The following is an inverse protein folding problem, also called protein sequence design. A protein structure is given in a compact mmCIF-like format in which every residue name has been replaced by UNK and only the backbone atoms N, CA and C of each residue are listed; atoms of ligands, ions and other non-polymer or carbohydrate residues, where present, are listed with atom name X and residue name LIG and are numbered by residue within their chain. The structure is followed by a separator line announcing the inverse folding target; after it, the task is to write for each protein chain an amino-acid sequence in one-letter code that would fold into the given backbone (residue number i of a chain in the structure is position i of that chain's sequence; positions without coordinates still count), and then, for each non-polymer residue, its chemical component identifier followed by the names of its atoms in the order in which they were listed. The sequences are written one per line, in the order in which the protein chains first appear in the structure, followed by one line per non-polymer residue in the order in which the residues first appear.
data_IF_362329093130
#
_entry.id   IF_362329093130
#
_cell.length_a   1.000
_cell.length_b   1.000
_cell.length_c   1.000
_cell.angle_alpha   90.00
_cell.angle_beta   90.00
_cell.angle_gamma   90.00
#
_symmetry.space_group_name_H-M   'P 1'
#
loop_
_entity.id
_entity.type
_entity.pdbx_description
1 polymer ?
#
# COMPACT_ATOMS: atom_id res chain seq x y z
N UNK A 1 -18.57 0.48 -12.08
CA UNK A 1 -17.79 1.43 -11.94
C UNK A 1 -16.42 -0.16 -11.77
N UNK A 2 -15.18 0.31 -12.67
CA UNK A 2 -14.39 -0.58 -12.50
C UNK A 2 -13.52 0.46 -11.25
N UNK A 3 -13.22 -0.80 -10.31
CA UNK A 3 -12.58 0.15 -9.29
C UNK A 3 -11.10 -0.82 -9.88
N UNK A 4 -9.96 0.55 -9.35
CA UNK A 4 -8.23 -0.04 -9.93
C UNK A 4 -7.68 -0.30 -8.53
N UNK A 5 -6.80 -1.02 -8.45
CA UNK A 5 -5.89 -1.76 -7.44
C UNK A 5 -4.75 -1.66 -7.47
N UNK A 6 -3.74 -1.21 -6.36
CA UNK A 6 -2.17 -1.51 -6.69
C UNK A 6 -2.03 -2.83 -5.59
N UNK A 7 -1.31 -4.32 -6.33
CA UNK A 7 -1.59 -5.16 -5.36
C UNK A 7 -0.28 -5.70 -4.60
N UNK A 8 0.47 -4.76 -4.89
CA UNK A 8 2.04 -4.88 -4.56
C UNK A 8 3.18 -3.77 -3.75
N UNK A 9 2.81 -3.61 -2.85
CA UNK A 9 3.36 -1.74 -1.97
C UNK A 9 3.51 -2.84 -0.72
N UNK A 10 4.77 -1.56 -0.71
CA UNK A 10 5.76 -2.11 0.76
C UNK A 10 5.59 -0.86 1.23
N UNK A 11 5.75 -0.92 2.58
CA UNK A 11 6.11 -0.12 3.77
C UNK A 11 7.24 -0.04 4.70
N UNK A 12 7.71 0.80 5.31
CA UNK A 12 8.71 1.04 6.30
C UNK A 12 9.12 -0.53 7.19
N UNK A 13 7.97 -1.41 7.00
CA UNK A 13 8.30 -2.13 7.88
C UNK A 13 9.28 -3.32 7.24
N UNK A 14 9.21 -3.00 5.69
CA UNK A 14 10.61 -3.93 5.30
C UNK A 14 11.16 -3.07 4.50
N UNK A 15 11.45 -2.99 2.96
CA UNK A 15 12.09 -1.49 1.92
C UNK A 15 11.47 -0.84 1.32
N UNK A 16 10.09 -0.66 1.56
CA UNK A 16 9.61 0.54 1.38
C UNK A 16 9.36 1.82 2.01
N UNK A 17 9.05 3.18 1.67
CA UNK A 17 9.45 4.31 1.96
C UNK A 17 8.37 5.23 3.11
N UNK A 18 7.22 4.74 3.14
CA UNK A 18 5.78 5.13 3.47
C UNK A 18 5.62 4.15 4.29
N UNK A 19 5.14 5.09 5.55
CA UNK A 19 4.63 3.65 7.02
C UNK A 19 2.85 3.41 6.01
N UNK A 20 2.16 2.55 6.65
CA UNK A 20 1.19 1.55 5.88
C UNK A 20 -0.12 2.68 5.60
N UNK A 21 -0.52 3.70 6.56
CA UNK A 21 -1.27 4.62 6.38
C UNK A 21 -1.04 5.93 5.42
N UNK A 22 0.08 5.98 5.53
CA UNK A 22 0.60 7.00 4.39
C UNK A 22 0.68 6.33 2.80
N UNK A 23 0.65 5.51 2.56
CA UNK A 23 0.50 4.10 1.51
C UNK A 23 -0.92 4.43 1.31
N UNK A 24 -2.20 4.11 2.06
CA UNK A 24 -3.46 4.47 1.68
C UNK A 24 -3.85 5.94 1.37
N UNK A 25 -3.69 6.73 2.77
CA UNK A 25 -4.02 8.13 1.92
C UNK A 25 -2.84 8.06 0.22
N UNK A 26 -2.16 8.03 -0.43
CA UNK A 26 -1.38 8.06 -1.46
C UNK A 26 -2.52 7.66 -2.39
N UNK A 27 -2.45 6.54 -1.96
CA UNK A 27 -3.66 5.23 -3.17
C UNK A 27 -5.04 6.00 -3.19
N UNK A 28 -5.68 6.52 -2.20
CA UNK A 28 -6.49 7.33 -2.50
C UNK A 28 -6.71 8.55 -3.12
N UNK A 29 -5.61 9.59 -3.02
CA UNK A 29 -5.43 10.37 -3.70
C UNK A 29 -5.12 10.42 -5.08
N UNK A 30 -4.34 8.68 -5.74
CA UNK A 30 -4.54 8.48 -7.03
C UNK A 30 -5.34 7.63 -8.03
N UNK A 31 -6.87 7.95 -6.91
CA UNK A 31 -7.69 7.21 -7.42
C UNK A 31 -7.93 5.72 -7.32
N UNK A 32 -6.90 4.88 -6.68
CA UNK A 32 -7.48 3.56 -6.61
C UNK A 32 -8.30 3.53 -5.46
N UNK A 33 -9.04 2.19 -5.41
CA UNK A 33 -9.71 1.84 -4.61
C UNK A 33 -9.52 1.18 -3.40
N UNK A 34 -8.27 0.59 -3.80
CA UNK A 34 -7.82 -0.31 -2.98
C UNK A 34 -5.95 -0.45 -2.81
N UNK A 35 -5.69 -1.18 -2.37
CA UNK A 35 -4.46 -1.47 -2.21
C UNK A 35 -3.92 -2.44 -1.19
N UNK A 36 -2.53 -3.67 -1.63
CA UNK A 36 -1.88 -4.79 -1.00
C UNK A 36 -0.80 -4.13 -0.04
N UNK A 37 -0.42 -4.15 0.90
CA UNK A 37 0.97 -4.22 1.53
C UNK A 37 1.46 -5.55 1.66
N UNK A 38 2.53 -6.13 1.03
CA UNK A 38 2.97 -7.11 0.76
C UNK A 38 4.53 -7.03 1.30
N UNK A 39 4.95 -6.74 2.46
CA UNK A 39 6.20 -6.69 2.71
C UNK A 39 6.71 -7.58 3.26
N UNK A 40 7.87 -7.71 3.28
CA UNK A 40 8.90 -9.59 3.29
C UNK A 40 8.69 -9.97 4.40
N UNK A 41 8.35 -10.49 4.41
CA UNK A 41 7.99 -11.99 5.29
C UNK A 41 7.92 -11.46 6.62
N UNK A 42 6.92 -10.48 6.49
CA UNK A 42 6.27 -10.05 7.45
C UNK A 42 4.91 -9.10 7.25
N UNK A 43 4.27 -9.56 8.51
CA UNK A 43 2.77 -8.64 8.38
C UNK A 43 2.31 -7.56 9.34
N UNK A 44 3.44 -6.70 9.91
CA UNK A 44 3.16 -5.34 10.73
C UNK A 44 3.23 -4.33 9.94
N UNK A 45 3.41 -3.98 8.75
CA UNK A 45 2.68 -3.21 7.97
C UNK A 45 1.63 -2.61 8.39
#
# INVERSE_FOLDING_TARGET
MRLRADLHTHTTASDGMQRPADNVEMAKARGLGAIAITDHDTVDG
#
